data_IF_980463517462
#
_entry.id   IF_980463517462
#
_cell.length_a   1.000
_cell.length_b   1.000
_cell.length_c   1.000
_cell.angle_alpha   90.00
_cell.angle_beta   90.00
_cell.angle_gamma   90.00
#
_symmetry.space_group_name_H-M   'P 1'
#
loop_
_entity.id
_entity.type
_entity.pdbx_description
1 polymer ?
#
# COMPACT_ATOMS: atom_id res chain seq x y z
N UNK A 1 -6.08 -13.00 -28.51
CA UNK A 1 -5.18 -12.46 -27.78
C UNK A 1 -4.98 -12.02 -26.76
N UNK A 2 -4.43 -12.54 -25.82
CA UNK A 2 -4.52 -11.73 -24.47
C UNK A 2 -3.74 -10.62 -24.12
N UNK A 3 -4.25 -9.90 -24.07
CA UNK A 3 -3.42 -8.50 -23.46
C UNK A 3 -3.13 -7.88 -22.09
N UNK A 4 -1.45 -8.45 -21.55
CA UNK A 4 -1.60 -8.83 -20.08
C UNK A 4 -1.12 -6.96 -20.22
N UNK A 5 -1.95 -5.86 -19.49
CA UNK A 5 -1.61 -4.99 -18.83
C UNK A 5 -0.56 -4.96 -17.42
N UNK A 6 0.32 -4.49 -17.58
CA UNK A 6 0.96 -4.02 -16.73
C UNK A 6 0.29 -2.81 -15.83
N UNK A 7 -0.43 -3.59 -14.50
CA UNK A 7 -0.75 -2.64 -13.76
C UNK A 7 0.22 -1.91 -12.47
N UNK A 8 0.32 -0.55 -12.90
CA UNK A 8 1.41 -0.28 -11.69
C UNK A 8 0.82 -0.39 -10.36
N UNK A 9 2.33 -1.66 -9.36
CA UNK A 9 1.38 -1.19 -8.12
C UNK A 9 2.00 0.45 -7.09
N UNK A 10 3.14 1.09 -7.66
CA UNK A 10 3.64 1.70 -6.71
C UNK A 10 2.54 3.09 -6.92
N UNK A 11 3.19 4.36 -6.06
CA UNK A 11 2.95 5.37 -6.12
C UNK A 11 3.39 5.92 -7.62
N UNK A 12 2.43 6.45 -8.29
CA UNK A 12 2.64 7.34 -9.51
C UNK A 12 1.56 8.47 -9.92
N UNK A 13 1.51 9.10 -11.25
CA UNK A 13 0.62 9.81 -11.75
C UNK A 13 -0.85 9.41 -11.53
N UNK A 14 -1.61 9.79 -10.39
CA UNK A 14 -3.26 10.29 -10.33
C UNK A 14 -3.28 9.00 -9.19
N UNK A 15 -2.28 8.32 -8.81
CA UNK A 15 -2.46 7.61 -7.58
C UNK A 15 -1.62 8.30 -6.27
N UNK A 16 -2.67 7.82 -5.52
CA UNK A 16 -2.35 8.08 -3.93
C UNK A 16 -1.57 6.76 -3.01
N UNK A 17 -0.31 7.22 -2.40
CA UNK A 17 -0.13 5.99 -1.82
C UNK A 17 -0.95 5.69 -1.05
N UNK A 18 -2.03 5.33 -0.55
CA UNK A 18 -3.21 4.93 0.50
C UNK A 18 -4.00 3.66 -0.59
N UNK A 19 -4.05 4.47 -2.42
CA UNK A 19 -4.42 3.80 -3.14
C UNK A 19 -3.37 2.71 -3.46
N UNK A 20 -2.31 2.82 -3.70
CA UNK A 20 -1.08 2.07 -3.44
C UNK A 20 -1.13 0.94 -2.95
N UNK A 21 -1.20 1.32 -1.66
CA UNK A 21 -1.26 0.33 -0.23
C UNK A 21 -2.39 -0.66 -0.29
N UNK A 22 -3.54 -0.20 -0.72
CA UNK A 22 -4.74 -0.73 -1.06
C UNK A 22 -4.65 -2.03 -2.41
N UNK A 23 -4.34 -1.48 -3.46
CA UNK A 23 -4.31 -2.23 -4.73
C UNK A 23 -3.36 -2.92 -4.20
N UNK A 24 -1.64 -2.95 -3.49
CA UNK A 24 -1.60 -4.05 -3.67
C UNK A 24 -1.98 -5.11 -2.52
N UNK A 25 -1.92 -5.18 -1.74
CA UNK A 25 -3.30 -5.77 -0.29
C UNK A 25 -3.99 -6.93 -1.36
N UNK A 26 -4.51 -6.01 -2.09
CA UNK A 26 -6.06 -6.47 -2.75
C UNK A 26 -5.59 -7.53 -3.46
N UNK A 27 -4.36 -7.43 -4.12
CA UNK A 27 -3.42 -8.09 -5.52
C UNK A 27 -3.02 -9.15 -4.64
N UNK A 28 -2.20 -9.16 -3.86
CA UNK A 28 -1.62 -10.36 -3.01
C UNK A 28 -2.72 -11.19 -2.61
N UNK A 29 -3.54 -11.03 -2.07
CA UNK A 29 -4.69 -11.31 -1.55
C UNK A 29 -5.47 -12.56 -2.16
N UNK A 30 -4.70 -13.70 -1.90
CA UNK A 30 -5.02 -14.97 -3.15
C UNK A 30 -5.33 -15.92 -2.00
N UNK A 31 -6.70 -16.03 -1.87
CA UNK A 31 -7.51 -16.64 -0.57
C UNK A 31 -6.48 -18.55 -0.09
N UNK A 32 -6.62 -18.67 -1.80
CA UNK A 32 -5.85 -19.98 -1.85
C UNK A 32 -4.67 -20.38 -1.23
N UNK A 33 -3.80 -19.53 -1.05
CA UNK A 33 -2.34 -18.74 -1.04
C UNK A 33 -2.01 -18.05 0.06
N UNK A 34 -3.04 -17.50 1.08
CA UNK A 34 -3.42 -16.57 1.98
C UNK A 34 -4.17 -17.37 3.64
N UNK A 35 -4.60 -18.15 3.36
CA UNK A 35 -5.25 -19.18 4.08
C UNK A 35 -6.11 -18.27 4.22
N UNK A 36 -7.06 -17.69 3.04
CA UNK A 36 -8.47 -16.64 3.52
C UNK A 36 -8.04 -15.30 3.89
N UNK A 37 -6.92 -14.85 3.22
CA UNK A 37 -6.62 -13.52 4.22
C UNK A 37 -5.65 -13.59 5.80
N UNK A 38 -5.51 -14.81 6.48
CA UNK A 38 -5.15 -14.99 7.97
C UNK A 38 -3.59 -14.47 7.59
N UNK A 39 -3.39 -15.04 6.58
CA UNK A 39 -1.08 -14.82 6.43
C UNK A 39 -0.87 -13.88 5.67
N UNK A 40 -2.04 -12.59 5.23
CA UNK A 40 -1.43 -11.36 5.24
C UNK A 40 -1.94 -10.35 6.05
N UNK A 41 -2.35 -10.73 8.04
CA UNK A 41 -2.46 -9.83 8.91
C UNK A 41 -0.63 -10.39 9.81
N UNK A 42 -0.10 -9.57 9.84
CA UNK A 42 0.65 -9.69 10.86
C UNK A 42 0.84 -8.87 12.45
N UNK A 43 1.78 -9.12 13.18
CA UNK A 43 1.49 -8.57 14.39
C UNK A 43 1.69 -6.97 14.10
N UNK A 44 0.88 -6.21 15.23
CA UNK A 44 0.82 -4.49 14.93
C UNK A 44 0.13 -4.41 13.60
N UNK A 45 -0.23 -4.68 12.35
CA UNK A 45 -0.13 -4.79 11.46
C UNK A 45 -2.22 -5.74 10.67
N UNK A 46 -3.07 -4.70 10.28
CA UNK A 46 -4.13 -5.20 9.85
C UNK A 46 -4.12 -4.55 8.69
N UNK A 47 -4.55 -5.61 7.71
CA UNK A 47 -4.75 -5.51 6.26
C UNK A 47 -5.70 -4.50 5.54
N UNK A 48 -6.91 -4.32 6.52
CA UNK A 48 -8.01 -3.65 6.44
C UNK A 48 -7.65 -2.40 7.27
N UNK A 49 -6.69 -1.83 7.24
CA UNK A 49 -6.43 -0.50 8.38
C UNK A 49 -5.08 0.08 7.81
N UNK A 50 -4.19 -0.89 7.21
CA UNK A 50 -2.83 -0.05 7.09
C UNK A 50 -2.42 0.80 6.65
N UNK A 51 -3.13 1.17 5.44
CA UNK A 51 -3.19 2.19 4.31
C UNK A 51 -3.54 3.69 4.78
N UNK A 52 -4.40 3.53 6.11
CA UNK A 52 -4.80 4.25 7.02
C UNK A 52 -3.33 4.41 7.93
N UNK A 53 -2.86 3.53 8.55
CA UNK A 53 -2.10 3.35 9.77
C UNK A 53 -0.52 3.89 8.89
N UNK A 54 -0.10 3.48 8.03
CA UNK A 54 0.80 4.18 6.82
C UNK A 54 0.71 5.32 6.87
N UNK A 55 -0.65 6.08 6.73
CA UNK A 55 -0.26 7.40 7.10
C UNK A 55 -0.46 7.89 7.76
N UNK A 56 -1.08 7.39 8.78
CA UNK A 56 -0.79 7.79 10.06
C UNK A 56 0.13 8.29 10.44
N UNK A 57 1.31 6.87 10.17
CA UNK A 57 2.47 7.05 10.80
C UNK A 57 3.56 7.74 10.25
N UNK A 58 3.15 7.74 8.64
CA UNK A 58 4.14 8.83 7.76
C UNK A 58 3.72 10.41 8.47
N UNK A 59 2.58 11.08 9.08
CA UNK A 59 2.52 12.36 9.33
C UNK A 59 2.42 12.92 10.83
N UNK A 60 2.79 11.53 11.54
CA UNK A 60 3.74 11.55 12.89
C UNK A 60 5.35 11.49 12.49
N UNK A 61 5.60 11.05 11.74
CA UNK A 61 7.14 11.21 11.03
C UNK A 61 7.37 12.40 10.89
N UNK A 62 6.69 12.87 9.90
CA UNK A 62 6.96 14.15 9.66
C UNK A 62 6.56 15.73 10.89
N UNK A 63 5.77 15.26 11.59
CA UNK A 63 5.35 16.35 12.92
C UNK A 63 6.52 16.03 13.74
N UNK A 64 7.06 14.76 13.73
CA UNK A 64 8.37 14.68 14.72
C UNK A 64 9.59 14.80 14.15
N UNK A 65 10.13 14.87 13.10
CA UNK A 65 11.42 14.75 12.02
C UNK A 65 11.28 16.28 11.49
N UNK A 66 10.27 16.77 10.74
CA UNK A 66 10.26 17.74 9.26
C UNK A 66 10.96 17.15 8.37
N UNK A 67 11.16 15.82 8.07
CA UNK A 67 11.39 14.90 7.24
C UNK A 67 10.21 14.59 6.16
N UNK A 68 10.47 15.01 4.51
CA UNK A 68 9.73 15.18 4.02
C UNK A 68 10.16 14.19 2.80
N UNK A 69 9.13 13.03 2.37
CA UNK A 69 9.80 12.39 1.26
C UNK A 69 9.85 13.11 0.13
N UNK A 70 11.25 13.03 -0.71
CA UNK A 70 10.97 13.76 -2.06
C UNK A 70 9.58 13.16 -3.10
N UNK A 71 8.89 14.15 -3.76
CA UNK A 71 8.07 13.98 -5.05
C UNK A 71 8.86 13.26 -5.94
N UNK A 72 8.22 12.20 -6.88
CA UNK A 72 8.74 11.86 -7.68
C UNK A 72 7.94 12.96 -8.85
N UNK A 73 9.15 13.94 -9.14
CA UNK A 73 9.21 14.55 -10.87
C UNK A 73 8.88 13.04 -12.01
N UNK A 74 7.77 14.01 -13.04
CA UNK A 74 8.16 13.11 -14.07
C UNK A 74 9.59 13.03 -14.91
#
# INVERSE_FOLDING_TARGET
MATTRIMPLHVGKGRTERRAISDIIDYVANPQKTDNGRLITGFACDSRTVDAAFLLAKRQCIAATGRVQGRYEN
#
